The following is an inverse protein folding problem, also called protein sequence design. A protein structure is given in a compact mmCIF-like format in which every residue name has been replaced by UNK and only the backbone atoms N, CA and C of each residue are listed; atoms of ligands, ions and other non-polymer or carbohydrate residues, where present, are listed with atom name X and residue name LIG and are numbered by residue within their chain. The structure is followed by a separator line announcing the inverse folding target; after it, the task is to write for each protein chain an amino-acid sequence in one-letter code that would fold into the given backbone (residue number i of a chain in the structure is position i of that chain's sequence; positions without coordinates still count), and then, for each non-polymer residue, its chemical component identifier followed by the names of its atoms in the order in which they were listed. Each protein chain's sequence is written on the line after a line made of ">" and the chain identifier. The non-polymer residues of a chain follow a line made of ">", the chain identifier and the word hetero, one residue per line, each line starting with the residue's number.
data_IF_315747537947
#
_entry.id   IF_315747537947
#
_cell.length_a   1.000
_cell.length_b   1.000
_cell.length_c   1.000
_cell.angle_alpha   90.00
_cell.angle_beta   90.00
_cell.angle_gamma   90.00
#
_symmetry.space_group_name_H-M   'P 1'
#
loop_
_entity.id
_entity.type
_entity.pdbx_description
1 polymer ?
#
# COMPACT_ATOMS: atom_id res chain seq x y z
N UNK A 1 35.47 100.41 47.29
CA UNK A 1 34.70 100.38 46.75
C UNK A 1 34.51 99.74 44.92
N UNK A 2 33.72 98.59 44.68
CA UNK A 2 33.65 98.46 43.29
C UNK A 2 32.88 96.66 43.16
N UNK A 3 32.05 96.69 43.41
CA UNK A 3 31.50 95.19 42.71
C UNK A 3 31.31 94.45 42.18
N UNK A 4 31.94 93.56 41.66
CA UNK A 4 32.18 92.59 40.54
C UNK A 4 31.03 91.49 41.14
N UNK A 5 30.42 91.46 39.60
CA UNK A 5 28.82 90.48 40.04
C UNK A 5 29.92 89.10 39.02
N UNK A 6 29.80 87.94 39.38
CA UNK A 6 29.95 86.87 38.66
C UNK A 6 28.82 85.96 37.78
N UNK A 7 29.12 86.22 36.68
CA UNK A 7 28.82 85.54 35.31
C UNK A 7 28.43 84.28 35.42
N UNK A 8 27.11 83.98 35.82
CA UNK A 8 26.54 82.43 35.79
C UNK A 8 26.73 81.76 34.12
N UNK A 9 27.50 80.91 33.90
CA UNK A 9 27.22 79.80 31.90
C UNK A 9 26.14 78.92 32.86
N UNK A 10 24.92 78.82 32.31
CA UNK A 10 24.01 78.15 32.53
C UNK A 10 24.42 77.26 31.44
N UNK A 11 25.28 75.75 31.85
CA UNK A 11 25.23 74.43 30.15
C UNK A 11 23.75 73.66 30.86
N UNK A 12 23.16 74.02 29.36
CA UNK A 12 22.05 73.42 28.86
C UNK A 12 22.19 72.10 28.33
N UNK A 13 22.35 71.13 29.01
CA UNK A 13 22.75 69.54 28.70
C UNK A 13 21.55 69.30 28.14
N UNK A 14 21.44 69.19 26.93
CA UNK A 14 20.66 68.38 25.55
C UNK A 14 20.63 66.88 25.93
N UNK A 15 19.66 66.09 26.94
CA UNK A 15 19.93 64.35 27.03
C UNK A 15 19.19 64.15 25.68
N UNK A 16 20.03 63.50 25.06
CA UNK A 16 19.39 62.61 23.72
C UNK A 16 18.61 61.54 23.85
N UNK A 17 17.72 61.26 24.43
CA UNK A 17 16.76 60.23 24.74
C UNK A 17 16.46 59.59 23.14
N UNK A 18 17.56 58.78 23.19
CA UNK A 18 16.84 57.34 22.00
C UNK A 18 16.03 56.52 22.42
N UNK A 19 14.82 56.69 21.56
CA UNK A 19 13.70 55.67 21.89
C UNK A 19 14.44 54.17 21.42
N UNK A 20 14.28 53.26 22.57
CA UNK A 20 14.50 52.13 22.70
C UNK A 20 13.52 51.43 21.97
N UNK A 21 13.70 50.64 20.72
CA UNK A 21 12.91 49.76 20.07
C UNK A 21 12.96 48.64 20.91
N UNK A 22 11.95 48.44 21.76
CA UNK A 22 11.91 46.88 22.07
C UNK A 22 11.04 46.12 20.98
N UNK A 23 11.74 45.08 20.36
CA UNK A 23 11.11 44.39 19.90
C UNK A 23 10.60 42.86 20.54
N UNK A 24 9.42 43.05 20.48
CA UNK A 24 7.70 41.81 21.27
C UNK A 24 8.55 40.70 20.52
N UNK A 25 9.08 39.58 21.02
CA UNK A 25 9.52 38.22 19.92
C UNK A 25 8.19 37.31 20.73
N UNK A 26 7.20 36.29 20.34
CA UNK A 26 6.92 35.22 21.31
C UNK A 26 6.74 34.57 19.87
N UNK A 27 6.53 33.69 20.47
CA UNK A 27 7.02 32.19 19.76
C UNK A 27 5.42 31.35 19.89
N UNK A 28 5.00 30.55 18.81
CA UNK A 28 3.81 29.52 18.78
C UNK A 28 4.51 28.40 18.10
N UNK A 29 3.84 27.12 18.97
CA UNK A 29 4.02 25.82 18.56
C UNK A 29 3.73 25.57 17.40
N UNK A 30 3.97 24.67 16.70
CA UNK A 30 3.84 23.92 15.32
C UNK A 30 3.90 23.00 15.44
N UNK A 31 2.61 21.78 15.35
CA UNK A 31 2.54 20.84 15.96
C UNK A 31 1.61 19.46 14.38
N UNK A 32 2.45 18.58 13.92
CA UNK A 32 1.85 17.53 13.47
C UNK A 32 1.87 16.24 13.64
N UNK A 33 0.55 15.04 13.65
CA UNK A 33 0.79 13.85 13.87
C UNK A 33 1.21 13.32 12.54
N UNK A 34 1.71 12.10 12.27
CA UNK A 34 2.21 11.30 11.32
C UNK A 34 1.42 9.97 11.71
N UNK A 35 0.29 9.31 10.96
CA UNK A 35 -0.13 7.90 11.04
C UNK A 35 0.54 6.93 10.32
N UNK A 36 0.97 5.96 10.54
CA UNK A 36 1.15 4.82 9.36
C UNK A 36 -0.12 4.60 9.06
N UNK A 37 0.52 4.08 7.39
CA UNK A 37 -0.45 3.81 6.65
C UNK A 37 -0.22 3.17 5.54
N UNK A 38 -0.58 2.71 4.47
CA UNK A 38 -0.21 2.44 3.31
C UNK A 38 -1.17 2.89 2.29
N UNK A 39 -0.64 2.71 1.05
CA UNK A 39 -1.48 3.14 0.03
C UNK A 39 -1.09 2.45 -1.61
N UNK A 40 -2.11 2.57 -2.61
CA UNK A 40 -2.01 1.72 -3.20
C UNK A 40 -1.43 2.80 -4.76
N UNK A 41 -0.33 2.67 -5.37
CA UNK A 41 0.17 3.93 -6.29
C UNK A 41 -0.40 3.57 -7.32
N UNK A 42 -1.12 5.21 -8.32
CA UNK A 42 -1.90 5.25 -8.93
C UNK A 42 -3.60 4.83 -8.38
N UNK A 43 -3.84 4.33 -7.51
CA UNK A 43 -4.64 4.56 -6.94
C UNK A 43 -5.79 3.05 -7.61
N UNK A 44 -4.81 2.25 -8.07
CA UNK A 44 -5.22 1.57 -9.18
C UNK A 44 -6.27 -0.26 -8.27
N UNK A 45 -7.65 -0.16 -8.14
CA UNK A 45 -8.39 -1.17 -7.42
C UNK A 45 -8.21 -2.60 -8.32
N UNK A 46 -7.23 -2.74 -9.37
CA UNK A 46 -6.75 -4.19 -10.14
C UNK A 46 -5.81 -4.85 -9.56
N UNK A 47 -5.35 -5.65 -9.11
CA UNK A 47 -4.29 -5.97 -8.48
C UNK A 47 -3.21 -6.74 -9.69
N UNK A 48 -3.82 -6.90 -10.31
CA UNK A 48 -3.62 -7.62 -11.74
C UNK A 48 -4.14 -9.08 -12.35
N UNK A 49 -3.82 -9.85 -12.59
CA UNK A 49 -4.20 -10.94 -13.47
C UNK A 49 -3.20 -12.14 -13.16
N UNK A 50 -4.13 -13.33 -13.46
CA UNK A 50 -2.78 -14.56 -12.71
C UNK A 50 -3.77 -15.46 -14.06
N UNK A 51 -3.06 -15.45 -15.28
CA UNK A 51 -3.50 -16.25 -16.26
C UNK A 51 -2.54 -17.73 -16.16
N UNK A 52 -3.12 -18.84 -16.74
CA UNK A 52 -2.87 -19.91 -16.66
C UNK A 52 -2.63 -20.37 -18.26
N UNK A 53 -2.69 -19.51 -19.12
CA UNK A 53 -2.61 -19.30 -20.36
C UNK A 53 -3.35 -20.82 -21.23
N UNK A 54 -3.33 -20.96 -22.54
CA UNK A 54 -4.48 -22.24 -23.38
C UNK A 54 -3.98 -23.45 -23.39
N UNK A 55 -4.85 -24.24 -23.23
CA UNK A 55 -4.36 -25.17 -22.78
C UNK A 55 -5.41 -26.24 -23.84
N UNK A 56 -5.26 -27.34 -24.36
CA UNK A 56 -6.04 -28.83 -24.85
C UNK A 56 -7.18 -28.69 -23.61
N UNK A 57 -8.79 -29.06 -24.43
CA UNK A 57 -9.23 -29.33 -23.41
C UNK A 57 -9.40 -30.78 -22.93
N UNK A 58 -8.55 -31.59 -23.97
CA UNK A 58 -7.66 -33.53 -23.48
C UNK A 58 -6.26 -32.99 -22.16
N UNK A 59 -6.08 -32.11 -21.80
CA UNK A 59 -5.20 -32.06 -21.24
C UNK A 59 -5.46 -32.19 -19.44
N UNK A 60 -4.63 -33.32 -19.18
CA UNK A 60 -4.28 -33.29 -17.64
C UNK A 60 -3.44 -33.33 -16.79
N UNK A 61 -2.66 -32.03 -17.16
CA UNK A 61 -1.79 -31.03 -16.64
C UNK A 61 -2.46 -30.42 -15.16
N UNK A 62 -1.29 -30.49 -14.37
CA UNK A 62 -0.76 -29.36 -13.32
C UNK A 62 -0.38 -27.90 -14.42
N UNK A 63 -1.19 -26.77 -14.24
CA UNK A 63 -1.15 -25.94 -14.51
C UNK A 63 -0.80 -24.66 -13.80
N UNK A 64 0.57 -23.57 -13.60
CA UNK A 64 0.98 -22.78 -12.80
C UNK A 64 0.84 -21.43 -13.16
N UNK A 65 0.64 -20.73 -12.43
CA UNK A 65 0.66 -19.05 -13.29
C UNK A 65 1.12 -18.31 -11.70
N UNK A 66 2.25 -16.85 -11.90
CA UNK A 66 2.29 -16.14 -10.86
C UNK A 66 1.39 -14.86 -11.30
N UNK A 67 1.34 -13.76 -10.30
CA UNK A 67 0.75 -12.62 -10.51
C UNK A 67 2.02 -11.66 -11.19
N UNK A 68 1.72 -11.17 -12.43
CA UNK A 68 2.87 -10.92 -13.51
C UNK A 68 3.43 -9.61 -13.13
N UNK A 69 4.58 -9.18 -13.94
CA UNK A 69 5.07 -7.69 -13.16
C UNK A 69 4.56 -6.60 -13.33
N UNK A 70 3.25 -5.94 -13.69
CA UNK A 70 2.71 -5.03 -13.87
C UNK A 70 1.38 -4.73 -12.77
N UNK A 71 2.18 -5.97 -11.45
CA UNK A 71 0.79 -5.77 -10.34
C UNK A 71 1.31 -4.18 -9.50
N UNK A 72 0.39 -3.86 -9.25
CA UNK A 72 -0.11 -2.28 -8.50
C UNK A 72 1.24 -3.12 -7.27
N UNK A 73 2.13 -1.71 -7.01
CA UNK A 73 3.13 -1.12 -6.14
C UNK A 73 2.19 -0.72 -4.66
N UNK A 74 2.11 -1.34 -3.89
CA UNK A 74 1.94 -1.01 -2.43
C UNK A 74 2.66 0.13 -2.02
N UNK A 75 2.77 1.20 -1.39
CA UNK A 75 3.96 2.05 -0.27
C UNK A 75 3.19 1.99 0.90
N UNK A 76 3.94 1.72 2.13
CA UNK A 76 3.52 1.99 3.51
C UNK A 76 4.54 2.68 4.05
N UNK A 77 4.30 3.03 5.07
CA UNK A 77 4.81 3.78 6.27
C UNK A 77 5.72 3.04 6.47
N UNK A 78 7.53 3.28 6.78
CA UNK A 78 8.19 2.11 7.30
C UNK A 78 7.85 1.65 8.51
N UNK A 79 8.04 0.10 8.78
CA UNK A 79 7.58 -0.43 10.28
C UNK A 79 6.26 -1.03 10.22
N UNK A 80 5.05 -0.52 8.90
CA UNK A 80 4.40 -1.44 9.26
C UNK A 80 4.17 -2.73 9.09
N UNK A 81 3.02 -3.51 9.89
CA UNK A 81 2.93 -4.77 9.63
C UNK A 81 1.90 -4.93 8.76
N UNK A 82 1.93 -5.25 7.57
CA UNK A 82 1.08 -5.63 6.39
C UNK A 82 0.80 -7.25 6.51
N UNK A 83 -0.17 -7.68 6.45
CA UNK A 83 -0.85 -8.54 6.05
C UNK A 83 -1.99 -8.60 4.97
N UNK A 84 -2.34 -9.71 4.06
CA UNK A 84 -3.41 -10.13 3.29
C UNK A 84 -4.03 -11.22 3.31
N UNK A 85 -5.27 -11.29 3.41
CA UNK A 85 -5.95 -12.34 2.91
C UNK A 85 -6.69 -12.21 1.23
N UNK A 86 -6.96 -13.21 0.76
CA UNK A 86 -7.52 -13.60 -0.24
C UNK A 86 -8.97 -14.14 -0.26
N UNK A 87 -10.04 -13.72 -0.62
CA UNK A 87 -11.40 -14.57 -0.69
C UNK A 87 -11.50 -15.92 -1.25
N UNK A 88 -12.66 -16.10 -1.52
CA UNK A 88 -13.17 -17.82 -2.20
C UNK A 88 -13.16 -17.71 -3.26
N UNK A 89 -13.69 -16.21 -4.55
CA UNK A 89 -13.50 -15.90 -5.36
C UNK A 89 -15.44 -16.15 -5.93
N UNK A 90 -15.83 -15.41 -7.30
CA UNK A 90 -16.95 -15.44 -7.52
C UNK A 90 -17.39 -16.98 -7.65
N UNK A 91 -16.36 -17.71 -7.81
CA UNK A 91 -17.06 -19.19 -8.78
C UNK A 91 -16.56 -20.29 -7.31
N UNK A 92 -16.46 -20.02 -6.28
CA UNK A 92 -16.09 -20.73 -6.09
C UNK A 92 -16.99 -21.80 -5.19
N UNK A 93 -16.73 -23.40 -4.68
CA UNK A 93 -17.45 -24.26 -4.48
C UNK A 93 -17.14 -25.10 -3.90
N UNK A 94 -17.65 -25.93 -3.01
CA UNK A 94 -17.41 -26.87 -1.78
C UNK A 94 -15.89 -26.23 -1.19
N UNK A 95 -15.89 -25.05 -0.98
CA UNK A 95 -14.83 -24.67 -0.03
C UNK A 95 -13.38 -24.12 -1.13
N UNK A 96 -13.79 -24.61 -2.46
CA UNK A 96 -12.77 -24.73 -3.13
C UNK A 96 -12.46 -23.74 -4.03
N UNK A 97 -11.81 -22.86 -4.80
CA UNK A 97 -11.46 -21.69 -5.92
C UNK A 97 -11.86 -22.37 -7.06
N UNK A 98 -12.31 -21.69 -7.84
CA UNK A 98 -12.75 -22.57 -9.25
C UNK A 98 -12.72 -21.42 -10.51
N UNK A 99 -12.40 -21.42 -11.82
CA UNK A 99 -12.05 -20.62 -12.34
C UNK A 99 -13.87 -21.33 -13.34
N UNK A 100 -15.05 -20.23 -13.74
CA UNK A 100 -15.95 -20.87 -13.93
C UNK A 100 -15.76 -20.60 -16.03
N UNK A 101 -16.49 -21.62 -16.56
CA UNK A 101 -16.35 -21.04 -17.83
C UNK A 101 -17.35 -20.33 -18.78
N UNK A 102 -17.26 -19.16 -19.18
CA UNK A 102 -17.65 -18.25 -19.59
C UNK A 102 -19.76 -18.12 -20.26
N UNK A 103 -19.42 -19.76 -20.79
CA UNK A 103 -20.60 -20.21 -21.36
C UNK A 103 -21.22 -21.50 -20.75
N UNK A 104 -21.47 -21.46 -19.45
CA UNK A 104 -22.23 -22.58 -18.74
C UNK A 104 -21.46 -22.98 -17.54
N UNK A 105 -21.54 -24.57 -17.07
CA UNK A 105 -21.41 -24.54 -15.31
C UNK A 105 -19.86 -25.25 -15.15
N UNK A 106 -19.08 -25.42 -15.89
CA UNK A 106 -18.02 -26.35 -15.82
C UNK A 106 -17.04 -25.50 -15.33
N UNK A 107 -16.17 -26.08 -13.93
CA UNK A 107 -15.29 -25.73 -13.32
C UNK A 107 -14.04 -26.36 -13.76
N UNK A 108 -12.97 -25.56 -13.12
CA UNK A 108 -11.78 -25.75 -12.90
C UNK A 108 -11.20 -25.32 -11.37
N UNK A 109 -10.92 -26.01 -10.65
CA UNK A 109 -10.50 -25.69 -9.44
C UNK A 109 -8.98 -25.46 -9.06
N UNK A 110 -8.72 -24.46 -8.60
CA UNK A 110 -7.43 -23.74 -8.43
C UNK A 110 -7.14 -23.62 -7.29
N UNK A 111 -5.68 -23.11 -6.58
CA UNK A 111 -5.11 -22.99 -5.72
C UNK A 111 -4.06 -22.09 -5.69
N UNK A 112 -4.32 -20.90 -4.36
CA UNK A 112 -3.45 -19.97 -4.39
C UNK A 112 -2.28 -20.15 -3.23
N UNK A 113 -1.09 -19.40 -3.48
CA UNK A 113 -0.18 -19.48 -2.90
C UNK A 113 0.73 -18.37 -2.85
N UNK A 114 1.73 -18.46 -1.65
CA UNK A 114 2.67 -17.13 -1.30
C UNK A 114 4.03 -17.11 -1.90
N UNK A 115 4.03 -18.68 -2.06
CA UNK A 115 5.21 -19.21 -2.80
C UNK A 115 5.62 -19.63 -4.27
N UNK A 116 6.56 -19.56 -4.91
CA UNK A 116 7.08 -20.33 -5.85
C UNK A 116 6.85 -21.49 -6.00
N UNK A 117 7.43 -22.13 -4.81
CA UNK A 117 7.35 -23.36 -4.63
C UNK A 117 5.82 -24.47 -4.31
N UNK A 118 5.22 -23.51 -4.52
CA UNK A 118 3.80 -23.93 -3.97
C UNK A 118 3.55 -24.74 -2.85
N UNK A 119 4.20 -24.25 -1.26
CA UNK A 119 4.32 -24.97 0.06
C UNK A 119 3.57 -24.12 0.78
N UNK A 120 3.36 -23.06 0.55
CA UNK A 120 2.71 -22.21 1.30
C UNK A 120 1.40 -21.62 0.91
N UNK A 121 0.14 -22.35 1.07
CA UNK A 121 -0.83 -22.36 0.34
C UNK A 121 -1.88 -20.66 1.21
N UNK A 122 -2.32 -19.95 -0.11
CA UNK A 122 -3.20 -18.42 0.49
C UNK A 122 -4.74 -19.30 1.05
N UNK A 123 -4.89 -19.92 2.02
CA UNK A 123 -6.33 -20.36 2.71
C UNK A 123 -7.28 -19.38 1.88
N UNK A 124 -8.61 -19.69 1.83
CA UNK A 124 -9.79 -18.51 1.72
C UNK A 124 -9.85 -17.80 3.04
N UNK A 125 -9.91 -16.65 2.77
CA UNK A 125 -10.01 -15.53 3.73
C UNK A 125 -8.70 -15.23 5.50
N UNK A 126 -7.91 -16.28 4.82
CA UNK A 126 -6.87 -16.48 5.62
C UNK A 126 -6.03 -15.60 5.87
N UNK A 127 -5.69 -14.37 6.89
CA UNK A 127 -4.90 -13.32 6.25
C UNK A 127 -3.37 -13.87 6.75
N UNK A 128 -2.27 -13.53 5.84
CA UNK A 128 -0.89 -13.55 6.15
C UNK A 128 0.00 -12.78 6.25
N UNK A 129 1.15 -13.02 6.68
CA UNK A 129 2.06 -11.62 6.60
C UNK A 129 2.54 -11.69 5.14
N UNK A 130 2.75 -10.34 4.56
CA UNK A 130 3.84 -9.74 3.47
C UNK A 130 4.64 -9.43 4.04
N UNK A 131 5.99 -9.98 3.49
CA UNK A 131 6.82 -9.39 4.20
C UNK A 131 8.02 -8.51 2.81
N UNK A 132 8.31 -7.60 3.40
CA UNK A 132 8.84 -6.77 2.63
C UNK A 132 10.08 -5.58 2.91
N UNK A 133 11.15 -5.36 1.86
CA UNK A 133 12.55 -4.95 2.15
C UNK A 133 12.36 -3.59 1.90
N UNK A 134 11.50 -3.07 1.36
CA UNK A 134 11.11 -1.45 0.83
C UNK A 134 9.49 -1.37 0.93
N UNK A 135 9.55 -0.32 1.91
CA UNK A 135 8.34 0.09 2.33
C UNK A 135 7.94 0.87 1.27
N UNK A 136 8.50 1.45 0.01
CA UNK A 136 8.12 2.17 -1.17
C UNK A 136 7.49 1.10 -2.02
N UNK A 137 8.32 -0.05 -2.69
CA UNK A 137 7.84 -0.71 -3.53
C UNK A 137 7.59 -2.33 -2.42
N UNK A 138 5.98 -2.40 -2.93
CA UNK A 138 5.41 -3.27 -1.75
C UNK A 138 4.95 -4.31 -2.78
N UNK A 139 5.35 -5.67 -3.33
CA UNK A 139 4.67 -6.51 -4.31
C UNK A 139 4.09 -7.62 -3.65
N UNK A 140 2.73 -7.85 -3.59
CA UNK A 140 1.60 -9.25 -3.38
C UNK A 140 2.88 -11.14 -3.74
N UNK A 141 3.17 -11.51 -2.85
CA UNK A 141 3.50 -13.02 -3.50
C UNK A 141 2.13 -13.36 -3.98
N UNK A 142 1.79 -14.17 -4.61
CA UNK A 142 0.80 -14.44 -5.19
C UNK A 142 0.70 -15.58 -6.28
N UNK A 143 0.90 -16.72 -6.29
CA UNK A 143 0.77 -17.64 -7.40
C UNK A 143 -0.15 -18.36 -7.06
N UNK A 144 -0.23 -19.20 -8.03
CA UNK A 144 -1.51 -20.05 -8.32
C UNK A 144 -1.08 -21.31 -8.99
N UNK A 145 -2.10 -22.44 -9.02
CA UNK A 145 -1.77 -23.76 -9.69
C UNK A 145 -3.31 -24.14 -9.62
N UNK A 146 -3.51 -25.00 -10.63
CA UNK A 146 -5.06 -25.50 -11.25
C UNK A 146 -4.66 -27.06 -11.87
N UNK A 147 -4.91 -27.61 -11.42
CA UNK A 147 -5.64 -29.22 -11.88
C UNK A 147 -6.36 -29.29 -13.12
N UNK A 148 -5.85 -29.70 -14.77
CA UNK A 148 -6.98 -29.85 -15.27
C UNK A 148 -7.46 -31.09 -15.33
N UNK A 149 -8.64 -31.24 -16.17
CA UNK A 149 -9.27 -32.87 -15.52
C UNK A 149 -9.08 -33.66 -17.17
N UNK A 150 -8.79 -33.54 -18.58
CA UNK A 150 -8.98 -33.80 -19.56
C UNK A 150 -10.48 -33.97 -20.21
N UNK A 151 -11.27 -33.46 -19.35
CA UNK A 151 -12.86 -33.54 -20.32
C UNK A 151 -13.26 -32.22 -19.81
N UNK A 152 -12.71 -30.51 -20.11
CA UNK A 152 -12.95 -29.59 -20.30
C UNK A 152 -13.99 -29.06 -21.77
N UNK A 153 -15.28 -28.90 -21.55
CA UNK A 153 -15.53 -28.17 -22.97
C UNK A 153 -15.01 -26.72 -23.22
N UNK A 154 -13.88 -26.83 -24.36
CA UNK A 154 -13.42 -25.86 -25.06
C UNK A 154 -14.10 -24.38 -24.46
N UNK A 155 -13.31 -22.96 -24.52
CA UNK A 155 -14.01 -21.79 -23.79
C UNK A 155 -13.44 -21.29 -22.54
N UNK A 156 -13.29 -20.22 -22.47
CA UNK A 156 -12.96 -19.08 -21.69
C UNK A 156 -13.15 -19.54 -19.96
N UNK A 157 -12.29 -19.77 -18.98
CA UNK A 157 -12.36 -19.82 -17.93
C UNK A 157 -11.78 -18.54 -17.18
N UNK A 158 -12.58 -18.30 -16.21
CA UNK A 158 -12.80 -16.84 -15.02
C UNK A 158 -12.98 -17.12 -14.17
N UNK A 159 -12.38 -16.81 -13.21
CA UNK A 159 -12.40 -16.37 -12.23
C UNK A 159 -12.45 -14.52 -11.64
N UNK A 160 -12.82 -14.50 -9.92
CA UNK A 160 -12.66 -12.90 -9.65
C UNK A 160 -12.28 -13.10 -8.06
N UNK A 161 -10.83 -12.97 -7.73
CA UNK A 161 -11.09 -13.14 -6.07
C UNK A 161 -10.80 -11.33 -5.96
N UNK A 162 -11.12 -11.40 -4.38
CA UNK A 162 -10.38 -9.91 -3.41
C UNK A 162 -9.61 -10.16 -2.56
N UNK A 163 -8.54 -8.99 -2.80
CA UNK A 163 -7.51 -8.91 -1.89
C UNK A 163 -7.64 -8.02 -0.59
N UNK A 164 -7.86 -8.49 0.45
CA UNK A 164 -7.40 -7.45 1.79
C UNK A 164 -6.42 -7.37 2.25
N UNK A 165 -5.99 -6.10 2.55
CA UNK A 165 -4.92 -6.05 3.06
C UNK A 165 -5.06 -4.77 4.37
N UNK A 166 -4.59 -5.90 5.18
CA UNK A 166 -4.63 -5.29 6.66
C UNK A 166 -3.12 -4.59 7.04
N UNK A 167 -3.23 -3.58 7.73
CA UNK A 167 -1.66 -2.49 8.31
C UNK A 167 -2.25 -1.88 9.94
#
# INVERSE_FOLDING_TARGET
>A
MRRALPRLLALLLCSVTSPLDAALTSTFQVSATVVAGCLVEGGASNYGSLDFGSYSALSTSSVTTALGGTTVTLQCTPGVNLSMSVDAGQNSASGTRNLKRSSGSSLVAYQLFRDAGFSQSLGINQGVPVSYSNPAIIKLPVYARAQLTGNLPAGNYTDVVQVVLTF
#
